data_IF_370754343220
#
_entry.id   IF_370754343220
#
_cell.length_a   1.000
_cell.length_b   1.000
_cell.length_c   1.000
_cell.angle_alpha   90.00
_cell.angle_beta   90.00
_cell.angle_gamma   90.00
#
_symmetry.space_group_name_H-M   'P 1'
#
loop_
_entity.id
_entity.type
_entity.pdbx_description
1 polymer ?
#
# COMPACT_ATOMS: atom_id res chain seq x y z
N UNK A 1 30.21 24.26 -28.98
CA UNK A 1 28.44 23.77 -28.63
C UNK A 1 28.10 22.26 -28.41
N UNK A 2 29.31 21.37 -29.08
CA UNK A 2 28.66 20.09 -29.69
C UNK A 2 29.09 19.22 -28.25
N UNK A 3 30.23 19.81 -27.71
CA UNK A 3 30.68 19.15 -26.17
C UNK A 3 30.06 19.82 -25.29
N UNK A 4 29.27 21.04 -25.25
CA UNK A 4 28.59 21.24 -24.43
C UNK A 4 27.11 20.97 -24.18
N UNK A 5 26.28 20.47 -25.58
CA UNK A 5 25.10 19.95 -25.80
C UNK A 5 25.59 17.95 -25.25
N UNK A 6 26.38 17.86 -25.58
CA UNK A 6 27.05 16.45 -25.13
C UNK A 6 26.96 16.04 -23.60
N UNK A 7 27.64 17.13 -23.08
CA UNK A 7 27.57 17.17 -21.34
C UNK A 7 26.07 17.20 -20.87
N UNK A 8 25.41 18.04 -21.34
CA UNK A 8 24.14 18.98 -21.63
C UNK A 8 22.80 17.21 -21.29
N UNK A 9 22.85 16.52 -21.98
CA UNK A 9 22.23 15.14 -22.69
C UNK A 9 22.55 14.29 -21.68
N UNK A 10 24.24 14.00 -21.12
CA UNK A 10 24.42 13.29 -20.30
C UNK A 10 23.60 13.39 -18.78
N UNK A 11 23.98 14.92 -18.47
CA UNK A 11 23.09 14.91 -16.91
C UNK A 11 21.89 14.69 -17.37
N UNK A 12 20.73 15.00 -18.32
CA UNK A 12 19.24 14.58 -18.42
C UNK A 12 19.34 13.17 -18.90
N UNK A 13 20.03 12.65 -19.23
CA UNK A 13 19.93 11.22 -19.07
C UNK A 13 20.69 10.46 -17.85
N UNK A 14 21.25 10.88 -16.73
CA UNK A 14 21.92 10.50 -15.14
C UNK A 14 20.27 10.84 -14.95
N UNK A 15 19.74 12.02 -14.61
CA UNK A 15 18.43 12.47 -13.96
C UNK A 15 17.53 11.83 -14.59
N UNK A 16 17.62 11.28 -15.86
CA UNK A 16 16.13 10.35 -15.79
C UNK A 16 16.54 8.97 -15.08
N UNK A 17 17.37 8.70 -14.96
CA UNK A 17 17.85 7.03 -14.61
C UNK A 17 17.60 7.25 -13.02
N UNK A 18 18.14 8.57 -12.39
CA UNK A 18 17.96 8.02 -10.96
C UNK A 18 15.89 8.51 -10.19
N UNK A 19 15.24 9.20 -11.44
CA UNK A 19 14.02 9.29 -11.52
C UNK A 19 13.70 7.94 -11.78
N UNK A 20 14.25 7.10 -12.57
CA UNK A 20 13.76 5.62 -12.93
C UNK A 20 14.18 4.70 -11.72
N UNK A 21 15.13 5.09 -11.56
CA UNK A 21 15.47 3.79 -10.17
C UNK A 21 14.68 4.30 -9.13
N UNK A 22 14.27 5.68 -8.95
CA UNK A 22 13.67 6.44 -7.58
C UNK A 22 12.25 5.07 -7.41
N UNK A 23 11.69 5.44 -8.72
CA UNK A 23 10.18 5.30 -8.99
C UNK A 23 10.33 3.57 -8.88
N UNK A 24 11.15 3.06 -9.03
CA UNK A 24 11.23 1.39 -9.40
C UNK A 24 11.73 0.71 -7.85
N UNK A 25 12.69 1.26 -7.04
CA UNK A 25 12.14 1.23 -5.42
C UNK A 25 11.08 0.85 -5.16
N UNK A 26 10.15 2.62 -4.93
CA UNK A 26 9.33 2.51 -4.26
C UNK A 26 8.12 1.51 -4.83
N UNK A 27 7.91 1.21 -6.12
CA UNK A 27 7.11 0.35 -6.89
C UNK A 27 7.32 -1.34 -6.28
N UNK A 28 8.61 -1.82 -6.05
CA UNK A 28 8.86 -2.57 -5.65
C UNK A 28 8.64 -2.88 -4.21
N UNK A 29 8.38 -1.93 -3.36
CA UNK A 29 8.72 -1.99 -1.78
C UNK A 29 7.26 -1.68 -1.78
N UNK A 30 6.07 -1.05 -2.40
CA UNK A 30 4.65 -1.38 -2.66
C UNK A 30 4.17 -2.74 -3.16
N UNK A 31 4.92 -2.92 -4.04
CA UNK A 31 4.43 -4.56 -4.38
C UNK A 31 4.73 -5.74 -2.87
N UNK A 32 5.61 -5.51 -2.21
CA UNK A 32 6.39 -6.43 -1.55
C UNK A 32 5.09 -6.18 -0.13
N UNK A 33 5.00 -4.69 0.66
CA UNK A 33 3.69 -4.55 1.92
C UNK A 33 2.87 -5.11 1.38
N UNK A 34 1.85 -5.18 0.09
CA UNK A 34 0.62 -5.82 -0.21
C UNK A 34 0.63 -7.32 -0.46
N UNK A 35 2.24 -7.69 -0.88
CA UNK A 35 2.20 -9.05 -0.72
C UNK A 35 2.42 -9.96 0.58
N UNK A 36 2.93 -9.17 1.55
CA UNK A 36 3.01 -9.42 2.80
C UNK A 36 1.77 -9.40 3.67
N UNK A 37 0.47 -9.24 3.13
CA UNK A 37 -0.90 -8.90 4.12
C UNK A 37 -1.12 -10.87 3.95
N UNK A 38 -1.36 -10.41 5.75
CA UNK A 38 -1.78 -11.95 5.73
C UNK A 38 -3.80 -12.33 5.13
N UNK A 39 -3.79 -13.04 4.12
CA UNK A 39 -4.83 -13.64 2.95
C UNK A 39 -5.32 -15.21 3.87
N UNK A 40 -4.89 -15.24 5.16
CA UNK A 40 -5.42 -16.40 5.95
C UNK A 40 -7.08 -16.27 6.07
N UNK A 41 -7.62 -17.57 5.13
CA UNK A 41 -9.47 -17.13 5.64
C UNK A 41 -9.63 -17.71 6.92
N UNK A 42 -10.17 -16.85 7.43
CA UNK A 42 -11.21 -17.14 8.89
C UNK A 42 -12.11 -17.16 8.66
N UNK A 43 -11.96 -18.67 9.52
CA UNK A 43 -13.84 -19.07 9.85
C UNK A 43 -14.62 -18.20 10.63
N UNK A 44 -15.64 -17.52 10.26
CA UNK A 44 -16.13 -16.87 11.12
C UNK A 44 -17.27 -17.44 11.98
N UNK A 45 -17.20 -18.66 11.96
CA UNK A 45 -18.10 -19.29 12.78
C UNK A 45 -17.46 -19.24 13.72
N UNK A 46 -16.16 -19.89 14.23
CA UNK A 46 -15.35 -19.26 15.27
C UNK A 46 -15.19 -17.94 16.22
N UNK A 47 -15.29 -16.97 15.46
CA UNK A 47 -15.72 -15.47 15.83
C UNK A 47 -17.01 -15.22 16.55
N UNK A 48 -16.55 -15.05 17.39
CA UNK A 48 -18.09 -14.10 18.51
C UNK A 48 -18.29 -13.24 17.68
N UNK A 49 -19.93 -12.83 17.40
CA UNK A 49 -20.81 -11.59 17.28
C UNK A 49 -20.39 -10.77 18.56
N UNK A 50 -19.98 -9.78 17.02
CA UNK A 50 -19.45 -8.39 18.13
C UNK A 50 -18.78 -7.20 17.01
N UNK A 51 -18.47 -6.52 17.50
CA UNK A 51 -17.72 -5.11 16.91
C UNK A 51 -16.36 -4.87 17.14
N UNK A 52 -15.77 -5.37 16.04
CA UNK A 52 -14.03 -5.41 15.87
C UNK A 52 -13.40 -4.44 15.10
N UNK A 53 -12.29 -3.86 15.55
CA UNK A 53 -11.87 -2.30 14.62
C UNK A 53 -10.05 -3.16 14.09
N UNK A 54 -9.91 -2.72 12.61
CA UNK A 54 -9.05 -3.64 12.06
C UNK A 54 -8.20 -2.40 11.64
N UNK A 55 -6.51 -2.86 11.94
CA UNK A 55 -6.07 -1.20 11.28
C UNK A 55 -4.58 -1.56 10.30
N UNK A 56 -4.52 -0.98 9.13
CA UNK A 56 -3.69 -1.28 8.25
C UNK A 56 -2.96 -0.02 8.03
N UNK A 57 -1.47 -0.35 8.11
CA UNK A 57 -0.52 1.23 7.31
C UNK A 57 0.31 0.06 6.75
N UNK A 58 0.81 0.83 5.50
CA UNK A 58 1.45 0.75 4.72
C UNK A 58 2.29 2.30 4.02
N UNK A 59 3.05 2.22 3.22
CA UNK A 59 4.08 3.22 2.96
C UNK A 59 2.98 4.35 2.47
N UNK A 60 2.10 4.41 2.17
CA UNK A 60 1.34 4.97 0.74
C UNK A 60 -0.53 5.16 1.46
N UNK A 61 -0.82 3.99 2.34
CA UNK A 61 -2.35 4.24 2.70
C UNK A 61 -2.27 3.68 3.63
N UNK A 62 -3.04 4.39 4.77
CA UNK A 62 -3.39 3.81 6.29
C UNK A 62 -4.51 3.84 6.48
N UNK A 63 -5.38 2.97 7.19
CA UNK A 63 -6.76 2.77 7.24
C UNK A 63 -6.83 2.00 8.05
N UNK A 64 -8.00 2.68 8.98
CA UNK A 64 -8.20 1.98 10.17
C UNK A 64 -10.30 1.58 9.94
N UNK A 65 -10.50 0.06 9.96
CA UNK A 65 -11.93 -0.06 10.19
C UNK A 65 -12.52 -0.28 11.56
N UNK A 66 -14.02 -0.31 11.19
CA UNK A 66 -14.52 -1.06 12.02
C UNK A 66 -15.42 -2.27 11.54
N UNK A 67 -15.73 -3.05 12.45
CA UNK A 67 -15.51 -4.15 11.05
C UNK A 67 -17.23 -4.96 12.17
N UNK A 68 -18.33 -5.04 12.05
CA UNK A 68 -19.49 -5.72 12.94
C UNK A 68 -19.99 -7.02 12.64
N UNK A 69 -19.55 -7.93 13.08
CA UNK A 69 -20.07 -9.31 12.89
C UNK A 69 -21.24 -9.80 13.70
N UNK A 70 -22.32 -10.32 12.91
CA UNK A 70 -23.48 -11.06 13.77
C UNK A 70 -23.81 -12.54 13.14
N UNK A 71 -24.31 -13.34 13.86
CA UNK A 71 -24.64 -14.46 13.20
C UNK A 71 -23.78 -15.04 12.50
N UNK A 72 -22.43 -15.33 12.56
CA UNK A 72 -21.69 -15.81 11.62
C UNK A 72 -21.48 -15.14 10.25
N UNK A 73 -20.96 -13.86 10.22
CA UNK A 73 -21.80 -12.87 9.01
C UNK A 73 -20.88 -11.79 9.05
N UNK A 74 -20.07 -10.71 8.54
CA UNK A 74 -20.06 -9.53 8.55
C UNK A 74 -21.40 -8.84 8.09
N UNK A 75 -21.84 -8.30 9.24
CA UNK A 75 -22.95 -6.95 8.48
C UNK A 75 -22.34 -5.89 8.23
N UNK A 76 -21.56 -5.47 8.79
CA UNK A 76 -20.94 -3.75 8.11
C UNK A 76 -19.61 -4.08 8.17
N UNK A 77 -18.96 -2.51 7.51
CA UNK A 77 -17.63 -2.48 7.49
C UNK A 77 -17.67 -0.58 7.32
N UNK A 78 -17.40 -0.22 8.53
CA UNK A 78 -17.10 1.43 8.59
C UNK A 78 -15.72 1.47 8.50
N UNK A 79 -15.49 2.15 7.66
CA UNK A 79 -14.60 3.16 7.16
C UNK A 79 -13.97 4.40 8.31
N UNK A 80 -13.23 4.22 9.63
CA UNK A 80 -12.72 5.26 10.45
C UNK A 80 -11.62 6.04 10.23
N UNK A 81 -10.92 5.50 9.25
CA UNK A 81 -10.00 6.65 8.91
C UNK A 81 -9.12 6.18 7.64
N UNK A 82 -9.06 7.51 6.66
CA UNK A 82 -8.23 6.90 5.31
C UNK A 82 -7.73 7.89 5.27
N UNK A 83 -5.74 7.43 5.08
CA UNK A 83 -5.08 8.48 4.99
C UNK A 83 -4.20 7.84 3.59
N UNK A 84 -4.12 8.63 2.56
CA UNK A 84 -3.30 8.70 1.60
C UNK A 84 -2.33 9.79 0.77
#
# INVERSE_FOLDING_TARGET
>A
MKKLFKTFLTIVIIFALVIIFTFAVVSIRMTGQVKAFDKTNIDLSQVADGVYTGHSETDLVKVEVRVTEAEGMIRDIEMLRSDH
#
